data_IF_424425472639
#
_entry.id   IF_424425472639
#
_cell.length_a   1.000
_cell.length_b   1.000
_cell.length_c   1.000
_cell.angle_alpha   90.00
_cell.angle_beta   90.00
_cell.angle_gamma   90.00
#
_symmetry.space_group_name_H-M   'P 1'
#
loop_
_entity.id
_entity.type
_entity.pdbx_description
1 polymer ?
#
# COMPACT_ATOMS: atom_id res chain seq x y z
N UNK A 1 13.24 -71.35 31.58
CA UNK A 1 13.28 -70.22 31.99
C UNK A 1 11.61 -69.37 31.27
N UNK A 2 10.97 -69.37 31.84
CA UNK A 2 10.32 -68.88 33.14
C UNK A 2 10.73 -67.01 33.26
N UNK A 3 9.72 -66.17 33.04
CA UNK A 3 9.00 -65.75 34.31
C UNK A 3 9.57 -64.41 33.91
N UNK A 4 8.76 -63.35 34.28
CA UNK A 4 6.83 -63.02 34.50
C UNK A 4 7.01 -61.66 34.47
N UNK A 5 5.50 -60.97 34.48
CA UNK A 5 4.93 -59.70 34.17
C UNK A 5 4.33 -60.00 35.65
N UNK A 6 4.27 -59.02 36.54
CA UNK A 6 3.10 -58.19 36.62
C UNK A 6 3.50 -56.27 37.10
N UNK A 7 2.63 -55.67 36.54
CA UNK A 7 1.30 -55.21 36.75
C UNK A 7 1.76 -54.60 38.51
N UNK A 8 0.86 -52.52 38.40
CA UNK A 8 0.02 -52.19 39.58
C UNK A 8 -1.06 -51.45 39.19
N UNK A 9 -1.94 -51.43 39.50
CA UNK A 9 -3.45 -50.83 39.05
C UNK A 9 -3.68 -50.11 40.03
N UNK A 10 -4.57 -48.89 39.87
CA UNK A 10 -5.89 -48.28 40.46
C UNK A 10 -5.95 -47.29 39.79
N UNK A 11 -7.53 -47.09 38.51
CA UNK A 11 -8.34 -47.22 39.44
C UNK A 11 -9.61 -46.12 39.87
N UNK A 12 -10.62 -45.46 39.30
CA UNK A 12 -11.58 -44.83 39.71
C UNK A 12 -11.38 -43.68 39.38
N UNK A 13 -12.67 -42.80 38.48
CA UNK A 13 -14.02 -43.31 38.00
C UNK A 13 -15.08 -42.57 37.32
N UNK A 14 -15.90 -43.17 36.68
CA UNK A 14 -16.77 -42.10 34.96
C UNK A 14 -17.92 -41.07 35.91
N UNK A 15 -17.84 -40.34 35.05
CA UNK A 15 -19.30 -39.93 34.31
C UNK A 15 -19.32 -39.32 33.34
N UNK A 16 -20.14 -39.92 32.39
CA UNK A 16 -20.95 -39.87 31.07
C UNK A 16 -21.10 -37.82 30.88
N UNK A 17 -21.27 -37.74 29.31
CA UNK A 17 -22.06 -37.28 28.37
C UNK A 17 -21.49 -36.80 27.43
N UNK A 18 -22.25 -37.31 25.77
CA UNK A 18 -21.99 -37.05 24.35
C UNK A 18 -22.34 -35.77 24.40
N UNK A 19 -21.92 -35.06 23.24
CA UNK A 19 -22.61 -33.95 22.40
C UNK A 19 -21.51 -34.32 20.97
N UNK A 20 -22.74 -34.43 20.28
CA UNK A 20 -22.72 -35.09 18.75
C UNK A 20 -22.70 -33.88 18.21
N UNK A 21 -21.50 -33.24 16.87
CA UNK A 21 -21.36 -32.22 16.27
C UNK A 21 -22.83 -32.13 15.76
N UNK A 22 -23.02 -30.54 15.34
CA UNK A 22 -24.58 -29.96 14.66
C UNK A 22 -24.09 -30.37 13.47
N UNK A 23 -24.49 -31.01 12.48
CA UNK A 23 -24.72 -30.84 10.95
C UNK A 23 -25.92 -29.68 10.67
N UNK A 24 -25.28 -28.52 10.65
CA UNK A 24 -26.10 -27.43 10.03
C UNK A 24 -26.50 -27.93 8.41
N UNK A 25 -27.92 -27.67 8.19
CA UNK A 25 -28.09 -27.83 6.96
C UNK A 25 -28.74 -26.49 6.33
N UNK A 26 -27.92 -25.97 5.58
CA UNK A 26 -27.75 -24.48 5.09
C UNK A 26 -28.65 -25.11 3.63
N UNK A 27 -30.08 -25.10 3.46
CA UNK A 27 -30.07 -25.78 2.19
C UNK A 27 -30.20 -24.62 0.97
N UNK A 28 -29.19 -23.96 0.69
CA UNK A 28 -29.35 -22.72 -0.37
C UNK A 28 -30.00 -23.01 -1.62
N UNK A 29 -31.08 -22.17 -1.64
CA UNK A 29 -31.80 -22.53 -3.00
C UNK A 29 -31.28 -21.28 -4.08
N UNK A 30 -31.00 -22.16 -5.28
CA UNK A 30 -30.27 -21.27 -6.30
C UNK A 30 -31.96 -21.03 -6.92
N UNK A 31 -32.47 -19.29 -6.67
CA UNK A 31 -33.30 -19.40 -8.02
C UNK A 31 -32.45 -18.75 -9.25
N UNK A 32 -32.59 -19.20 -10.06
CA UNK A 32 -32.36 -19.00 -11.31
C UNK A 32 -33.17 -17.49 -12.06
N UNK A 33 -32.45 -16.50 -11.59
CA UNK A 33 -33.06 -15.07 -12.86
C UNK A 33 -32.89 -15.42 -13.59
N UNK A 34 -34.12 -15.09 -14.42
CA UNK A 34 -34.65 -15.08 -15.37
C UNK A 34 -34.02 -13.97 -16.52
N UNK A 35 -33.35 -13.97 -17.67
CA UNK A 35 -32.81 -13.13 -18.45
C UNK A 35 -33.75 -11.81 -18.96
N UNK A 36 -34.18 -10.93 -18.26
CA UNK A 36 -35.13 -10.05 -19.29
C UNK A 36 -33.96 -8.78 -20.42
N UNK A 37 -35.00 -9.84 -21.65
CA UNK A 37 -34.62 -9.01 -23.02
C UNK A 37 -34.41 -7.64 -22.61
N UNK A 38 -33.05 -6.89 -22.44
CA UNK A 38 -33.31 -5.63 -22.54
C UNK A 38 -33.98 -4.79 -24.38
N UNK A 39 -34.92 -4.05 -24.86
CA UNK A 39 -34.98 -3.65 -26.22
C UNK A 39 -33.99 -2.38 -26.64
N UNK A 40 -33.13 -2.89 -27.52
CA UNK A 40 -32.24 -2.23 -28.66
C UNK A 40 -33.02 -0.90 -29.08
N UNK A 41 -33.50 -0.11 -28.83
CA UNK A 41 -33.66 0.96 -29.25
C UNK A 41 -32.50 2.11 -29.86
N UNK A 42 -32.21 2.00 -31.13
CA UNK A 42 -31.49 3.43 -31.96
C UNK A 42 -31.67 4.81 -31.55
N UNK A 43 -30.23 5.05 -30.78
CA UNK A 43 -30.20 6.29 -30.78
C UNK A 43 -28.61 6.81 -30.96
N UNK A 44 -28.56 6.25 -32.35
CA UNK A 44 -27.24 6.63 -33.22
C UNK A 44 -28.30 8.23 -34.48
N UNK A 45 -27.86 9.54 -33.67
CA UNK A 45 -27.88 10.63 -34.07
C UNK A 45 -27.55 11.82 -33.20
N UNK A 46 -26.32 11.95 -32.61
CA UNK A 46 -26.11 12.96 -32.54
C UNK A 46 -24.33 13.18 -32.20
N UNK A 47 -23.66 12.82 -33.25
CA UNK A 47 -22.11 13.40 -33.24
C UNK A 47 -22.23 14.24 -34.58
N UNK A 48 -22.11 15.52 -34.07
CA UNK A 48 -22.02 16.85 -34.65
C UNK A 48 -19.96 17.08 -34.06
N UNK A 49 -19.30 17.02 -35.39
CA UNK A 49 -18.39 17.56 -35.66
C UNK A 49 -17.81 19.23 -34.23
N UNK A 50 -17.06 18.77 -33.30
CA UNK A 50 -16.51 19.84 -33.13
C UNK A 50 -14.98 19.35 -32.68
N UNK A 51 -14.03 19.82 -33.25
CA UNK A 51 -12.68 20.58 -33.53
C UNK A 51 -11.89 20.17 -32.79
N UNK A 52 -10.98 18.97 -33.10
CA UNK A 52 -9.75 19.24 -32.53
C UNK A 52 -8.82 20.28 -32.64
N UNK A 53 -8.49 20.97 -31.80
CA UNK A 53 -7.34 21.83 -31.54
C UNK A 53 -7.85 22.84 -30.09
N UNK A 54 -7.08 22.18 -29.11
CA UNK A 54 -7.16 22.90 -28.02
C UNK A 54 -5.95 22.36 -27.55
N UNK A 55 -5.09 22.98 -27.32
CA UNK A 55 -3.36 23.47 -26.61
C UNK A 55 -3.87 23.01 -25.16
N UNK A 56 -2.57 22.30 -25.01
CA UNK A 56 -2.49 21.58 -23.20
C UNK A 56 -2.06 22.78 -22.30
N UNK A 57 -2.76 23.20 -21.26
CA UNK A 57 -2.73 24.06 -20.43
C UNK A 57 -1.28 24.10 -20.23
N UNK A 58 -0.97 24.92 -20.04
CA UNK A 58 0.51 25.60 -20.08
C UNK A 58 1.01 24.88 -18.74
N UNK A 59 2.03 24.00 -18.46
CA UNK A 59 2.29 23.70 -17.09
C UNK A 59 3.43 24.52 -16.30
N UNK A 60 2.47 24.51 -15.35
CA UNK A 60 3.00 25.77 -14.18
C UNK A 60 3.95 25.15 -13.46
N UNK A 61 5.60 25.52 -13.76
CA UNK A 61 6.97 25.27 -13.42
C UNK A 61 7.03 24.96 -12.05
N UNK A 62 6.14 25.92 -10.88
CA UNK A 62 6.90 25.91 -9.23
C UNK A 62 6.19 24.55 -8.93
N UNK A 63 5.80 23.41 -8.80
CA UNK A 63 5.50 22.74 -8.02
C UNK A 63 6.33 21.10 -8.02
N UNK A 64 7.66 21.40 -8.07
CA UNK A 64 8.47 20.53 -7.49
C UNK A 64 8.67 20.84 -5.90
N UNK A 65 8.44 19.03 -5.06
CA UNK A 65 8.78 18.60 -4.52
C UNK A 65 9.85 18.77 -4.82
N UNK A 66 10.62 19.56 -4.26
CA UNK A 66 12.32 19.28 -4.14
C UNK A 66 12.89 18.65 -2.83
N UNK A 67 13.55 17.57 -2.82
CA UNK A 67 14.32 16.54 -1.90
C UNK A 67 15.82 17.76 -1.50
N UNK A 68 15.90 18.92 -2.61
CA UNK A 68 17.34 19.79 -2.08
C UNK A 68 17.20 20.10 -0.79
N UNK A 69 18.11 19.47 0.08
CA UNK A 69 18.55 21.52 0.84
C UNK A 69 19.44 22.16 -0.06
N UNK A 70 19.20 23.26 -0.39
CA UNK A 70 19.51 24.48 -0.72
C UNK A 70 20.55 25.25 0.11
N UNK A 71 21.89 24.84 -0.21
CA UNK A 71 22.69 25.60 0.35
C UNK A 71 23.96 26.44 -0.89
N UNK A 72 23.11 27.74 -0.67
CA UNK A 72 24.07 29.02 -1.41
C UNK A 72 24.90 29.59 -0.32
N UNK A 73 26.56 29.99 -0.93
CA UNK A 73 27.60 30.28 -0.92
C UNK A 73 27.31 31.56 0.40
N UNK A 74 25.95 32.37 0.20
CA UNK A 74 26.80 33.74 1.36
C UNK A 74 25.30 33.64 2.16
N UNK A 75 25.68 33.11 4.09
CA UNK A 75 24.93 32.93 4.69
C UNK A 75 24.13 33.75 5.27
N UNK A 76 22.81 34.43 4.56
CA UNK A 76 21.94 34.45 4.91
C UNK A 76 20.10 34.36 4.41
N UNK A 77 19.23 33.55 5.02
CA UNK A 77 18.12 33.24 4.88
C UNK A 77 17.32 33.99 4.73
N UNK A 78 17.18 34.71 2.96
CA UNK A 78 15.84 35.58 2.82
C UNK A 78 14.98 34.07 2.44
N UNK A 79 14.17 33.47 3.34
CA UNK A 79 13.08 32.12 3.11
C UNK A 79 11.88 33.50 2.01
N UNK A 80 11.71 32.95 0.90
CA UNK A 80 10.45 33.01 -0.15
C UNK A 80 9.69 31.94 0.46
N UNK A 81 9.04 32.11 1.89
CA UNK A 81 8.16 31.19 2.08
C UNK A 81 7.08 30.84 1.10
N UNK A 82 7.13 30.37 -0.16
CA UNK A 82 6.14 30.56 -0.89
C UNK A 82 5.24 29.30 -0.07
N UNK A 83 3.96 29.52 0.11
CA UNK A 83 2.88 29.30 1.00
C UNK A 83 3.23 27.37 0.76
N UNK A 84 3.86 26.43 1.01
CA UNK A 84 3.11 24.94 0.50
C UNK A 84 2.17 24.64 0.60
N UNK A 85 1.13 25.24 -0.33
CA UNK A 85 -0.30 24.67 -0.67
C UNK A 85 -0.43 23.32 -0.60
N UNK A 86 -0.30 22.43 0.03
CA UNK A 86 -0.77 21.23 -0.07
C UNK A 86 -0.79 20.21 1.24
N UNK A 87 -1.44 19.24 1.35
CA UNK A 87 -1.18 18.25 2.13
C UNK A 87 -0.15 17.31 2.53
N UNK A 88 1.03 17.50 2.81
CA UNK A 88 2.45 17.22 2.83
C UNK A 88 3.22 17.02 4.04
N UNK A 89 3.29 15.67 3.62
CA UNK A 89 4.16 15.62 5.42
C UNK A 89 5.90 14.78 4.88
N UNK A 90 6.63 15.03 5.55
CA UNK A 90 8.01 15.20 5.63
C UNK A 90 8.34 14.43 6.58
N UNK A 91 9.06 13.06 6.65
CA UNK A 91 10.06 12.28 7.62
C UNK A 91 11.31 12.09 7.33
N UNK A 92 12.35 12.00 8.05
CA UNK A 92 13.64 11.52 8.48
C UNK A 92 13.61 10.64 9.48
N UNK A 93 14.33 9.21 9.39
CA UNK A 93 14.67 8.41 9.95
C UNK A 93 15.87 8.05 9.52
N UNK A 94 16.52 7.79 11.09
CA UNK A 94 17.92 7.20 11.31
C UNK A 94 18.34 6.45 12.04
N UNK A 95 18.70 4.98 11.53
CA UNK A 95 18.74 3.79 12.09
C UNK A 95 20.79 3.60 12.08
N UNK A 96 20.99 2.23 12.65
CA UNK A 96 22.44 1.94 12.28
C UNK A 96 22.32 1.00 10.74
N UNK A 97 20.94 1.06 10.59
CA UNK A 97 21.33 0.10 9.21
C UNK A 97 20.98 1.22 8.07
N UNK A 98 20.20 1.93 7.73
CA UNK A 98 19.70 3.23 7.20
C UNK A 98 19.63 4.12 7.65
N UNK A 99 19.33 5.39 6.58
CA UNK A 99 18.99 6.75 6.82
C UNK A 99 18.23 6.99 5.79
N UNK A 100 16.79 7.02 6.01
CA UNK A 100 15.75 7.39 4.62
C UNK A 100 15.20 8.73 5.55
N UNK A 101 15.05 9.25 4.02
CA UNK A 101 13.81 10.77 4.28
C UNK A 101 12.68 10.46 3.17
N UNK A 102 11.52 11.04 3.81
CA UNK A 102 10.77 11.05 2.66
C UNK A 102 9.73 12.31 2.85
N UNK A 103 9.09 12.62 1.58
CA UNK A 103 8.50 13.99 1.35
C UNK A 103 7.63 13.47 0.64
N UNK A 104 6.20 13.60 0.97
CA UNK A 104 4.78 13.24 0.09
C UNK A 104 3.40 14.40 0.19
N UNK A 105 3.41 14.78 -1.13
CA UNK A 105 1.88 15.74 -1.16
C UNK A 105 0.95 14.81 -1.52
N UNK A 106 0.32 15.03 -0.91
CA UNK A 106 -1.23 14.47 -1.39
C UNK A 106 -2.00 14.63 -2.01
N UNK A 107 -1.47 16.25 -2.60
CA UNK A 107 -2.40 17.01 -3.68
C UNK A 107 -1.78 17.21 -4.61
N UNK A 108 -0.99 16.15 -5.25
CA UNK A 108 -0.05 16.11 -6.44
C UNK A 108 -0.40 15.93 -7.35
N UNK A 109 0.83 16.11 -8.42
CA UNK A 109 0.65 15.77 -10.00
C UNK A 109 0.57 14.13 -10.58
N UNK A 110 1.46 13.29 -9.52
CA UNK A 110 2.12 12.03 -9.94
C UNK A 110 3.68 12.01 -10.08
N UNK A 111 3.96 13.09 -9.61
CA UNK A 111 5.70 13.25 -9.60
C UNK A 111 6.30 12.31 -8.91
N UNK A 112 7.03 11.67 -9.22
CA UNK A 112 8.25 10.61 -8.28
C UNK A 112 9.67 10.93 -8.89
N UNK A 113 10.67 10.83 -7.39
CA UNK A 113 12.06 11.21 -6.94
C UNK A 113 12.33 10.31 -6.33
N UNK A 114 12.57 8.79 -6.55
CA UNK A 114 12.84 8.09 -5.62
C UNK A 114 14.31 7.68 -5.69
N UNK A 115 14.95 7.04 -5.02
CA UNK A 115 16.54 6.69 -5.19
C UNK A 115 16.87 6.09 -3.44
N UNK A 116 16.56 4.85 -3.79
CA UNK A 116 16.62 4.04 -2.38
C UNK A 116 17.20 3.27 -2.12
N UNK A 117 18.27 2.65 -3.92
CA UNK A 117 19.07 2.01 -3.87
C UNK A 117 18.91 0.58 -3.92
N UNK A 118 17.38 0.77 -4.04
CA UNK A 118 16.55 -0.89 -4.45
C UNK A 118 15.83 -0.33 -5.81
N UNK A 119 16.42 -1.00 -7.12
CA UNK A 119 15.52 -0.48 -8.25
C UNK A 119 14.12 -0.70 -7.81
N UNK A 120 13.66 -2.38 -7.84
CA UNK A 120 12.50 -2.66 -8.20
C UNK A 120 11.53 -1.74 -7.55
N UNK A 121 11.60 -1.26 -6.01
CA UNK A 121 11.55 -1.13 -4.92
C UNK A 121 10.53 0.79 -5.61
N UNK A 122 12.04 1.37 -6.47
CA UNK A 122 11.59 2.76 -6.51
C UNK A 122 10.77 2.39 -7.57
N UNK A 123 11.10 1.52 -8.74
CA UNK A 123 9.71 1.25 -9.39
C UNK A 123 8.03 1.12 -8.87
N UNK A 124 8.49 0.65 -7.87
CA UNK A 124 6.94 0.19 -7.34
C UNK A 124 6.47 1.76 -6.50
N UNK A 125 7.69 2.41 -5.82
CA UNK A 125 7.21 3.94 -5.63
C UNK A 125 6.44 4.77 -6.53
N UNK A 126 7.36 4.78 -7.65
CA UNK A 126 7.06 5.48 -8.96
C UNK A 126 5.38 4.87 -9.47
N UNK A 127 4.94 3.77 -9.49
CA UNK A 127 3.70 3.46 -9.28
C UNK A 127 2.82 4.23 -8.50
N UNK A 128 2.92 4.24 -7.61
CA UNK A 128 1.91 4.93 -6.35
C UNK A 128 2.00 6.15 -6.54
N UNK A 129 3.03 6.83 -6.77
CA UNK A 129 2.77 8.73 -6.99
C UNK A 129 2.10 8.70 -7.83
N UNK A 130 2.11 7.91 -9.22
CA UNK A 130 1.88 8.06 -10.96
C UNK A 130 0.17 7.65 -10.74
N UNK A 131 -0.17 6.15 -10.15
CA UNK A 131 -1.74 6.24 -9.70
C UNK A 131 -2.25 6.89 -8.96
N UNK A 132 -2.01 7.08 -7.66
CA UNK A 132 -2.37 8.12 -6.53
C UNK A 132 -2.38 9.43 -6.84
N UNK A 133 -2.26 9.68 -7.59
CA UNK A 133 -1.83 11.53 -8.04
C UNK A 133 -0.84 12.09 -6.69
N UNK A 134 -0.02 11.18 -6.09
CA UNK A 134 0.85 11.87 -5.34
C UNK A 134 1.87 12.25 -5.85
N UNK A 135 2.99 13.69 -5.17
CA UNK A 135 4.23 13.94 -5.28
C UNK A 135 4.62 12.87 -4.26
N UNK A 136 5.42 12.30 -4.87
CA UNK A 136 6.28 11.10 -3.51
C UNK A 136 7.47 11.61 -3.68
N UNK A 137 8.66 11.76 -2.95
CA UNK A 137 10.39 11.61 -2.89
C UNK A 137 10.51 10.80 -1.76
N UNK A 138 11.74 9.87 -2.28
CA UNK A 138 12.32 9.02 -1.22
C UNK A 138 13.84 8.84 -1.24
N UNK A 139 14.71 9.27 -0.78
CA UNK A 139 16.12 8.96 -0.49
C UNK A 139 16.58 7.89 0.98
N UNK A 140 16.43 6.78 0.14
CA UNK A 140 17.42 5.85 0.97
C UNK A 140 18.78 5.66 1.40
N UNK A 141 19.77 5.46 2.32
CA UNK A 141 20.56 4.77 1.96
C UNK A 141 20.71 4.19 3.32
N UNK A 142 20.93 3.03 2.82
CA UNK A 142 21.05 1.41 4.01
C UNK A 142 21.95 0.46 3.16
N UNK A 143 21.81 -0.87 4.06
CA UNK A 143 22.89 -1.77 4.18
C UNK A 143 22.44 -2.68 3.11
N UNK A 144 22.17 -2.33 1.92
CA UNK A 144 21.95 -3.33 0.68
C UNK A 144 22.65 -4.07 0.45
N UNK A 145 23.73 -4.09 0.84
CA UNK A 145 24.97 -5.02 0.45
C UNK A 145 24.59 -6.30 1.60
N UNK A 146 24.12 -6.45 2.32
CA UNK A 146 23.44 -7.66 3.39
C UNK A 146 22.19 -8.10 2.64
N UNK A 147 21.14 -7.48 2.71
CA UNK A 147 20.25 -7.58 1.54
C UNK A 147 18.75 -6.27 1.40
N UNK A 148 18.09 -6.65 0.95
CA UNK A 148 17.16 -5.19 0.90
C UNK A 148 16.05 -5.24 2.05
N UNK A 149 16.13 -5.87 3.17
CA UNK A 149 14.90 -6.15 3.90
C UNK A 149 15.36 -4.83 4.87
N UNK A 150 16.29 -4.27 5.29
CA UNK A 150 15.91 -2.81 6.44
C UNK A 150 15.72 -1.71 5.53
N UNK A 151 16.48 -1.83 4.49
CA UNK A 151 16.19 -0.36 3.69
C UNK A 151 14.58 -0.16 3.17
N UNK A 152 14.02 -1.59 2.58
CA UNK A 152 12.68 -1.63 2.15
C UNK A 152 11.69 -1.27 3.18
N UNK A 153 12.02 -1.93 4.67
CA UNK A 153 11.11 -1.45 5.80
C UNK A 153 11.08 -0.12 6.54
N UNK A 154 12.50 0.36 6.51
CA UNK A 154 12.48 1.79 7.22
C UNK A 154 11.88 2.62 5.63
N UNK A 155 11.76 2.50 4.86
CA UNK A 155 11.37 2.98 3.56
C UNK A 155 9.63 3.24 3.67
N UNK A 156 9.07 2.18 3.78
CA UNK A 156 8.09 2.02 3.84
C UNK A 156 7.22 2.65 4.95
N UNK A 157 8.27 2.48 6.63
CA UNK A 157 7.40 2.78 7.62
C UNK A 157 7.98 4.67 7.78
N UNK A 158 9.27 5.01 7.13
CA UNK A 158 8.72 6.31 6.80
C UNK A 158 8.11 6.91 5.82
N UNK A 159 7.41 6.22 4.85
CA UNK A 159 6.22 6.45 3.88
C UNK A 159 4.94 6.75 4.68
N UNK A 160 4.85 5.95 5.53
CA UNK A 160 3.30 5.31 5.93
C UNK A 160 3.24 6.72 6.99
N UNK A 161 4.68 6.81 7.67
CA UNK A 161 4.72 7.78 8.85
C UNK A 161 4.25 9.56 7.87
N UNK A 162 4.86 9.74 6.47
CA UNK A 162 4.41 10.70 5.81
C UNK A 162 2.94 11.00 5.55
N UNK A 163 2.42 9.74 4.95
CA UNK A 163 1.20 10.14 4.84
C UNK A 163 0.20 10.43 6.06
N UNK A 164 0.60 9.86 7.24
CA UNK A 164 -0.15 10.35 8.15
C UNK A 164 -0.46 12.05 8.27
N UNK A 165 0.96 12.20 8.49
CA UNK A 165 1.74 13.63 8.78
C UNK A 165 1.05 14.76 7.28
N UNK A 166 0.91 13.97 5.95
CA UNK A 166 0.23 14.53 5.21
C UNK A 166 -1.70 14.88 5.67
N UNK A 167 -1.98 13.64 5.82
CA UNK A 167 -3.70 13.70 6.13
C UNK A 167 -4.12 14.44 7.07
N UNK A 168 -3.56 14.28 8.04
CA UNK A 168 -3.04 15.65 9.55
C UNK A 168 -4.69 14.92 10.03
N UNK A 169 -6.26 15.95 10.29
CA UNK A 169 -7.07 15.91 10.92
C UNK A 169 -8.01 14.55 10.80
N UNK A 170 -7.83 13.73 9.60
CA UNK A 170 -8.79 13.38 8.47
C UNK A 170 -10.38 13.31 8.42
N UNK A 171 -10.45 14.88 8.67
CA UNK A 171 -11.77 15.35 8.54
C UNK A 171 -12.05 15.47 7.64
N UNK A 172 -13.28 15.51 6.69
CA UNK A 172 -13.98 16.04 5.19
C UNK A 172 -13.43 15.15 4.15
N UNK A 173 -12.52 14.16 4.39
CA UNK A 173 -12.04 13.37 3.41
C UNK A 173 -13.13 11.89 2.88
N UNK A 174 -12.58 11.50 2.00
CA UNK A 174 -13.22 10.00 1.73
C UNK A 174 -12.64 9.22 2.53
N UNK A 175 -12.87 8.81 3.76
CA UNK A 175 -12.78 7.85 5.03
C UNK A 175 -11.93 6.38 4.27
N UNK A 176 -13.43 5.99 3.10
CA UNK A 176 -13.03 4.63 2.87
C UNK A 176 -12.98 5.09 1.07
N UNK A 177 -11.79 3.46 1.13
CA UNK A 177 -11.45 3.55 -0.80
C UNK A 177 -11.37 2.21 -1.27
N UNK A 178 -11.92 1.96 -2.55
CA UNK A 178 -11.67 0.23 -2.72
C UNK A 178 -10.76 0.89 -4.08
N UNK A 179 -9.54 -0.28 -4.84
CA UNK A 179 -8.94 0.02 -6.07
C UNK A 179 -8.97 -1.27 -6.80
N UNK A 180 -8.98 -1.41 -8.06
CA UNK A 180 -8.77 -2.68 -8.77
C UNK A 180 -7.89 -2.41 -9.42
N UNK A 181 -6.69 -2.88 -10.15
CA UNK A 181 -5.61 -2.90 -10.92
C UNK A 181 -5.54 -4.32 -11.76
N UNK A 182 -5.44 -4.71 -12.95
CA UNK A 182 -5.01 -5.33 -13.34
C UNK A 182 -3.96 -5.50 -13.93
N UNK A 183 -3.16 -6.16 -14.18
CA UNK A 183 -2.44 -6.69 -14.70
C UNK A 183 -1.54 -7.60 -15.64
N UNK A 184 -1.72 -7.54 -16.80
CA UNK A 184 -1.76 -9.01 -17.55
C UNK A 184 -2.65 -10.24 -17.07
N UNK A 185 -2.28 -11.40 -16.48
CA UNK A 185 -3.21 -12.34 -16.03
C UNK A 185 -3.76 -11.83 -14.77
N UNK A 186 -2.61 -10.78 -13.96
CA UNK A 186 -3.19 -10.53 -12.51
C UNK A 186 -3.95 -9.73 -12.21
N UNK A 187 -4.63 -9.67 -10.79
CA UNK A 187 -5.81 -8.89 -10.82
C UNK A 187 -5.25 -8.89 -9.35
N UNK A 188 -5.56 -7.35 -8.90
CA UNK A 188 -4.71 -6.68 -7.42
C UNK A 188 -6.35 -5.90 -7.12
N UNK A 189 -7.18 -6.39 -6.16
CA UNK A 189 -7.82 -5.50 -5.36
C UNK A 189 -7.23 -5.27 -3.94
N UNK A 190 -7.52 -3.53 -3.63
CA UNK A 190 -7.07 -3.09 -2.59
C UNK A 190 -8.73 -2.17 -1.70
N UNK A 191 -8.57 -2.66 -0.62
CA UNK A 191 -9.90 -1.87 0.21
C UNK A 191 -9.20 -1.13 1.69
N UNK A 192 -9.42 0.39 1.61
CA UNK A 192 -8.38 0.88 2.05
C UNK A 192 -9.47 1.56 3.58
N UNK A 193 -9.41 1.80 4.58
CA UNK A 193 -10.28 2.72 5.68
C UNK A 193 -9.02 3.40 6.59
N UNK A 194 -9.16 4.39 6.27
CA UNK A 194 -8.31 5.36 7.11
C UNK A 194 -9.24 6.07 8.83
N UNK A 195 -9.17 4.83 9.23
CA UNK A 195 -9.63 4.77 10.87
C UNK A 195 -9.13 5.04 11.96
N UNK A 196 -7.57 5.28 12.28
CA UNK A 196 -6.70 5.29 12.90
C UNK A 196 -6.45 3.99 13.71
N UNK A 197 -6.97 3.08 12.93
CA UNK A 197 -7.18 1.42 13.77
C UNK A 197 -5.86 0.69 13.05
N UNK A 198 -4.64 0.65 13.10
CA UNK A 198 -3.71 -0.02 12.10
C UNK A 198 -3.80 -1.80 12.19
N UNK A 199 -4.05 -2.11 10.82
CA UNK A 199 -4.50 -3.91 10.75
C UNK A 199 -4.30 -3.74 8.84
N UNK A 200 -4.11 -4.93 8.48
CA UNK A 200 -3.97 -5.47 7.28
C UNK A 200 -4.27 -6.75 7.04
N UNK A 201 -4.62 -7.33 6.38
CA UNK A 201 -4.83 -8.47 5.80
C UNK A 201 -4.54 -8.85 4.47
N UNK A 202 -4.29 -9.31 3.91
CA UNK A 202 -3.32 -9.53 2.69
C UNK A 202 -4.14 -11.57 1.94
N UNK A 203 -4.22 -11.63 1.16
CA UNK A 203 -4.33 -13.01 0.51
C UNK A 203 -3.68 -12.89 -1.30
N UNK A 204 -2.36 -12.93 -1.00
CA UNK A 204 -1.04 -12.44 -1.97
C UNK A 204 -0.39 -13.80 -2.42
N UNK A 205 -0.37 -14.40 -3.37
CA UNK A 205 0.14 -15.55 -3.85
C UNK A 205 1.33 -15.04 -4.86
N UNK A 206 2.54 -14.79 -4.28
CA UNK A 206 3.68 -14.84 -5.15
C UNK A 206 4.85 -15.68 -5.14
N UNK A 207 3.89 -16.40 -6.63
CA UNK A 207 4.49 -17.62 -7.06
C UNK A 207 6.15 -17.82 -7.07
N UNK A 208 7.25 -16.31 -7.43
CA UNK A 208 8.63 -16.41 -7.36
C UNK A 208 9.35 -15.54 -6.38
N UNK A 209 10.47 -16.39 -5.72
CA UNK A 209 10.95 -15.97 -4.66
C UNK A 209 11.66 -14.62 -4.97
N UNK A 210 12.05 -13.88 -6.15
CA UNK A 210 12.64 -12.85 -6.30
C UNK A 210 12.54 -12.15 -8.13
N UNK A 211 12.05 -11.07 -7.67
CA UNK A 211 11.86 -10.27 -9.10
C UNK A 211 13.02 -9.20 -9.23
N UNK A 212 13.52 -10.02 -10.50
CA UNK A 212 15.15 -9.51 -10.97
C UNK A 212 16.17 -10.05 -9.51
N UNK A 213 16.67 -8.53 -9.06
CA UNK A 213 17.12 -8.89 -7.55
C UNK A 213 16.82 -8.43 -6.46
N UNK A 214 15.30 -8.22 -6.73
CA UNK A 214 14.38 -8.04 -5.18
C UNK A 214 13.64 -9.25 -4.96
N UNK A 215 13.65 -9.12 -3.27
CA UNK A 215 13.50 -10.73 -2.61
C UNK A 215 11.80 -10.44 -2.88
N UNK A 216 10.81 -11.36 -2.87
CA UNK A 216 9.89 -10.98 -2.58
C UNK A 216 9.30 -11.34 -1.70
N UNK A 217 10.00 -12.36 -0.53
CA UNK A 217 9.78 -11.98 0.74
C UNK A 217 9.52 -10.76 1.40
N UNK A 218 9.97 -9.41 0.91
CA UNK A 218 10.17 -8.18 1.23
C UNK A 218 9.09 -7.50 1.41
N UNK A 219 8.28 -8.13 0.60
CA UNK A 219 6.67 -7.70 0.57
C UNK A 219 5.50 -7.98 1.59
N UNK A 220 6.04 -8.97 2.58
CA UNK A 220 5.14 -9.39 3.45
C UNK A 220 5.24 -8.97 4.56
N UNK A 221 6.27 -8.07 4.81
CA UNK A 221 6.31 -7.78 6.02
C UNK A 221 5.17 -6.78 6.93
N UNK A 222 4.51 -7.35 8.18
CA UNK A 222 4.25 -6.11 8.65
C UNK A 222 4.15 -4.87 9.48
N UNK A 223 5.39 -4.53 9.50
CA UNK A 223 5.92 -3.08 10.12
C UNK A 223 5.59 -1.99 9.26
N UNK A 224 4.95 -1.79 7.85
CA UNK A 224 4.45 -0.91 7.18
C UNK A 224 3.21 -0.42 7.61
N UNK A 225 2.84 -1.95 8.33
CA UNK A 225 1.19 -0.71 8.49
C UNK A 225 1.12 -0.94 9.78
N UNK A 226 1.97 -0.60 10.90
CA UNK A 226 1.92 -0.56 12.03
C UNK A 226 1.50 1.28 12.32
N UNK A 227 2.18 1.83 11.39
CA UNK A 227 2.18 3.39 11.11
C UNK A 227 1.37 4.25 9.87
N UNK A 228 0.69 3.49 9.68
CA UNK A 228 -0.39 4.27 8.52
C UNK A 228 -1.51 3.88 8.45
N UNK A 229 -1.90 4.18 9.99
CA UNK A 229 -3.84 4.75 10.39
C UNK A 229 -3.64 5.37 11.77
#
# INVERSE_FOLDING_TARGET
>A
MELSAPSALLSYCSSSQGLQPLKVRDRVSYRTLAATRLKKTSLLSRLKETNFLSTPPLMDPLRVVSCASSVDENGSPIMSSSIRTGRIGEVKRVTKETNVMVSMNLDGSGVAQNDTGIPFLDHMLDQLATHGLFDVCVKATGDTHIDDHHTNEDVALALGTSLLRAIGSKEGIYRFGDFSAPLDEALIHVSLDLSGRPHLSYDLHIPTERVGTYDTQVVYFPSFYFHIN
#
